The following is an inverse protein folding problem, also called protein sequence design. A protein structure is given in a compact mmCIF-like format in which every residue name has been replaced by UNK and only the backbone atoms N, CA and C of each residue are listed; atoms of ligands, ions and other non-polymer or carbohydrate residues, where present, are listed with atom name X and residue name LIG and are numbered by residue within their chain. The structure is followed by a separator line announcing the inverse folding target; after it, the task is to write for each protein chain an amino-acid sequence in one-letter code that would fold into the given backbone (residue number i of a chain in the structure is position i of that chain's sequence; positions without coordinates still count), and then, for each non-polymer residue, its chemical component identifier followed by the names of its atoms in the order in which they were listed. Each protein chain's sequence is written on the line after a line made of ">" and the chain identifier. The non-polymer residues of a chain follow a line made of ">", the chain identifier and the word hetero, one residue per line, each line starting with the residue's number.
data_IF_505960282963
#
_entry.id   IF_505960282963
#
_cell.length_a   1.000
_cell.length_b   1.000
_cell.length_c   1.000
_cell.angle_alpha   90.00
_cell.angle_beta   90.00
_cell.angle_gamma   90.00
#
_symmetry.space_group_name_H-M   'P 1'
#
loop_
_entity.id
_entity.type
_entity.pdbx_description
1 polymer ?
#
# COMPACT_ATOMS: atom_id res chain seq x y z
N UNK A 1 10.25 -18.21 19.45
CA UNK A 1 10.58 -18.18 18.63
C UNK A 1 9.61 -17.08 18.12
N UNK A 2 8.10 -17.30 17.85
CA UNK A 2 7.34 -16.19 17.44
C UNK A 2 6.89 -15.06 18.48
N UNK A 3 6.85 -15.33 20.02
CA UNK A 3 6.57 -14.35 20.90
C UNK A 3 7.38 -13.51 20.65
N UNK A 4 8.57 -13.52 20.57
CA UNK A 4 10.70 -12.48 20.48
C UNK A 4 9.98 -12.06 19.47
N UNK A 5 9.56 -12.73 18.35
CA UNK A 5 9.54 -11.43 17.34
C UNK A 5 8.49 -11.00 16.90
N UNK A 6 7.27 -10.85 17.70
CA UNK A 6 6.06 -10.09 17.80
C UNK A 6 6.50 -9.01 18.65
N UNK A 7 7.26 -9.45 19.59
CA UNK A 7 7.79 -8.58 20.22
C UNK A 7 8.76 -7.01 19.64
N UNK A 8 9.94 -8.10 18.86
CA UNK A 8 10.68 -6.97 17.79
C UNK A 8 9.92 -6.13 16.59
N UNK A 9 8.73 -6.89 16.51
CA UNK A 9 8.05 -6.01 14.99
C UNK A 9 6.62 -5.32 15.65
N UNK A 10 6.51 -5.30 17.02
CA UNK A 10 5.53 -4.35 18.08
C UNK A 10 4.02 -5.22 17.40
N UNK A 11 4.16 -6.86 16.94
CA UNK A 11 3.27 -7.30 17.04
C UNK A 11 1.81 -7.41 16.69
N UNK A 12 1.03 -7.75 16.72
CA UNK A 12 -0.84 -7.86 16.25
C UNK A 12 -1.33 -6.23 17.10
N UNK A 13 -1.05 -4.80 16.20
CA UNK A 13 -1.88 -3.80 17.22
C UNK A 13 -3.25 -3.53 16.17
N UNK A 14 -3.74 -2.57 16.62
CA UNK A 14 -4.68 -2.41 16.04
C UNK A 14 -4.34 -1.06 14.66
N UNK A 15 -3.04 -0.87 14.72
CA UNK A 15 -2.75 -0.68 13.00
C UNK A 15 -2.67 -1.78 11.96
N UNK A 16 -2.67 -2.91 12.33
CA UNK A 16 -2.79 -3.95 11.64
C UNK A 16 -4.19 -4.51 10.01
N UNK A 17 -5.11 -3.99 10.49
CA UNK A 17 -6.19 -3.38 9.58
C UNK A 17 -6.36 -2.61 8.84
N UNK A 18 -5.64 -1.75 9.43
CA UNK A 18 -5.54 -0.40 8.58
C UNK A 18 -4.38 -0.46 7.55
N UNK A 19 -3.48 -0.88 7.80
CA UNK A 19 -2.04 -1.71 7.07
C UNK A 19 -2.69 -2.77 5.86
N UNK A 20 -3.50 -3.79 6.55
CA UNK A 20 -3.98 -4.47 5.57
C UNK A 20 -5.10 -3.87 4.10
N UNK A 21 -5.88 -2.94 4.53
CA UNK A 21 -6.51 -2.27 3.47
C UNK A 21 -5.99 -1.18 2.77
N UNK A 22 -4.56 -0.81 3.39
CA UNK A 22 -3.82 0.42 2.85
C UNK A 22 -3.07 -0.02 1.59
N UNK A 23 -2.79 -1.78 2.05
CA UNK A 23 -2.07 -2.32 1.02
C UNK A 23 -2.37 -2.96 0.29
N UNK A 24 -3.84 -3.17 0.44
CA UNK A 24 -4.83 -3.91 -0.46
C UNK A 24 -5.18 -2.62 -1.82
N UNK A 25 -5.45 -0.98 -1.12
CA UNK A 25 -5.43 -0.37 -2.24
C UNK A 25 -4.33 0.05 -3.01
N UNK A 26 -2.83 -0.26 -2.48
CA UNK A 26 -1.66 -0.10 -3.19
C UNK A 26 -1.85 -1.16 -4.58
N UNK A 27 -1.96 -2.55 -4.07
CA UNK A 27 -2.02 -3.54 -4.68
C UNK A 27 -3.09 -3.47 -6.22
N UNK A 28 -4.73 -3.02 -5.75
CA UNK A 28 -5.40 -2.61 -6.39
C UNK A 28 -5.16 -1.46 -7.42
N UNK A 29 -4.09 -0.59 -7.21
CA UNK A 29 -3.70 0.85 -8.11
C UNK A 29 -2.64 0.19 -8.98
N UNK A 30 -2.18 -0.64 -8.52
CA UNK A 30 -1.07 -1.11 -9.49
C UNK A 30 -1.88 -1.98 -10.42
N UNK A 31 -3.14 -3.18 -10.00
CA UNK A 31 -3.93 -3.84 -11.63
C UNK A 31 -4.54 -2.93 -12.34
N UNK A 32 -4.68 -1.60 -11.93
CA UNK A 32 -5.33 -0.53 -12.79
C UNK A 32 -4.37 0.24 -13.84
N UNK A 33 -3.17 0.11 -13.38
CA UNK A 33 -1.86 0.36 -14.29
C UNK A 33 -1.73 0.70 -15.56
N UNK A 34 -1.76 1.06 -17.11
CA UNK A 34 -2.00 0.80 -18.12
C UNK A 34 -0.90 -0.69 -18.82
N UNK A 35 -1.14 -1.20 -19.49
CA UNK A 35 -0.93 -2.29 -20.05
C UNK A 35 0.58 -1.80 -20.82
N UNK A 36 1.55 -1.70 -20.29
CA UNK A 36 2.45 -1.40 -20.94
C UNK A 36 4.00 -2.64 -20.92
N UNK A 37 4.69 -2.56 -22.14
CA UNK A 37 5.99 -3.26 -21.90
C UNK A 37 7.63 -2.58 -21.88
N UNK A 38 7.85 -3.33 -21.36
CA UNK A 38 9.96 -2.83 -21.18
C UNK A 38 10.17 -1.62 -20.26
N UNK A 39 10.62 -0.46 -20.97
CA UNK A 39 10.80 0.74 -20.26
C UNK A 39 9.67 1.42 -19.51
N UNK A 40 8.63 1.50 -20.70
CA UNK A 40 7.05 2.29 -20.03
C UNK A 40 6.71 1.46 -18.74
N UNK A 41 6.64 0.26 -18.90
CA UNK A 41 5.81 -0.53 -17.98
C UNK A 41 6.84 -0.51 -16.77
N UNK A 42 8.26 -0.27 -16.48
CA UNK A 42 8.96 0.20 -15.81
C UNK A 42 8.59 1.63 -14.36
N UNK A 43 8.30 2.51 -16.01
CA UNK A 43 8.23 4.11 -15.55
C UNK A 43 6.91 3.94 -14.90
N UNK A 44 5.93 3.47 -15.53
CA UNK A 44 4.39 3.32 -14.75
C UNK A 44 4.36 2.49 -13.24
N UNK A 45 5.38 1.59 -13.10
CA UNK A 45 5.49 1.24 -11.63
C UNK A 45 5.90 1.82 -11.14
N UNK A 46 7.35 2.59 -11.23
CA UNK A 46 7.99 3.71 -10.48
C UNK A 46 7.07 4.92 -9.81
N UNK A 47 6.18 5.23 -10.87
CA UNK A 47 5.32 6.53 -10.70
C UNK A 47 3.91 6.25 -10.08
N UNK A 48 3.73 4.96 -9.98
CA UNK A 48 2.58 4.28 -9.07
C UNK A 48 3.31 4.03 -7.37
N UNK A 49 4.42 3.77 -7.85
CA UNK A 49 5.59 2.87 -6.34
C UNK A 49 5.46 4.53 -5.66
N UNK A 50 5.63 5.68 -6.32
CA UNK A 50 5.84 6.93 -5.82
C UNK A 50 5.08 7.58 -5.06
N UNK A 51 3.59 7.04 -5.71
CA UNK A 51 2.40 7.82 -5.37
C UNK A 51 1.73 7.53 -4.44
N UNK A 52 1.55 5.86 -4.30
CA UNK A 52 1.23 5.04 -3.42
C UNK A 52 1.97 5.25 -1.84
N UNK A 53 3.32 5.66 -2.08
CA UNK A 53 3.79 5.74 -0.64
C UNK A 53 3.36 6.79 0.01
N UNK A 54 2.56 8.00 -0.50
CA UNK A 54 2.15 8.95 0.19
C UNK A 54 0.63 8.31 0.39
N UNK A 55 -0.28 7.85 -0.79
CA UNK A 55 -1.37 7.51 -0.37
C UNK A 55 -1.57 6.33 0.83
N UNK A 56 -0.43 5.58 1.06
CA UNK A 56 -0.33 4.51 2.03
C UNK A 56 -0.09 5.64 3.41
N UNK A 57 0.81 6.67 3.44
CA UNK A 57 1.15 7.16 4.68
C UNK A 57 -0.13 8.25 4.83
N UNK A 58 -0.52 8.54 4.19
CA UNK A 58 -2.11 9.14 4.60
C UNK A 58 -3.14 8.77 5.26
N UNK A 59 -3.12 7.30 4.37
CA UNK A 59 -4.19 6.48 4.70
C UNK A 59 -3.98 6.18 6.29
N UNK A 60 -2.74 5.96 6.88
CA UNK A 60 -2.41 5.35 8.45
C UNK A 60 -2.56 7.01 9.38
N UNK A 61 -1.74 7.81 8.61
CA UNK A 61 -2.27 8.75 9.54
C UNK A 61 -3.59 9.68 9.49
N UNK A 62 -4.49 9.09 8.92
CA UNK A 62 -6.31 9.21 9.19
C UNK A 62 -6.51 8.97 10.17
N UNK A 63 -6.19 7.47 10.31
CA UNK A 63 -6.65 5.94 10.94
C UNK A 63 -6.00 6.78 11.96
N UNK A 64 -5.19 6.62 12.41
CA UNK A 64 -4.47 7.36 14.01
C UNK A 64 -4.90 9.10 14.09
N UNK A 65 -5.09 9.73 13.29
CA UNK A 65 -4.66 11.26 13.99
C UNK A 65 -5.84 11.78 14.46
N UNK A 66 -6.91 11.20 14.44
CA UNK A 66 -8.31 11.93 15.36
C UNK A 66 -8.02 11.31 17.19
N UNK A 67 -7.39 10.36 17.47
CA UNK A 67 -7.15 9.68 18.18
C UNK A 67 -6.03 10.01 19.17
N UNK A 68 -4.74 10.88 18.51
CA UNK A 68 -3.99 11.62 19.18
C UNK A 68 -4.22 12.93 19.70
N UNK A 69 -4.55 12.58 20.99
CA UNK A 69 -5.34 13.33 21.98
C UNK A 69 -4.18 13.66 22.71
N UNK A 70 -3.07 14.44 22.42
CA UNK A 70 -2.68 15.27 23.65
C UNK A 70 -2.42 16.51 22.68
N UNK A 71 -2.69 17.32 23.69
CA UNK A 71 -2.54 19.13 23.79
C UNK A 71 -3.60 19.29 22.75
N UNK A 72 -4.26 20.74 22.40
CA UNK A 72 -5.14 21.53 21.84
C UNK A 72 -3.91 22.15 21.14
N UNK A 73 -3.22 21.82 19.85
CA UNK A 73 -2.47 22.28 19.27
C UNK A 73 -3.62 22.71 17.52
N UNK A 74 -2.89 23.31 16.80
CA UNK A 74 -3.23 23.66 15.34
C UNK A 74 -3.28 22.51 14.44
N UNK A 75 -2.45 21.24 15.01
CA UNK A 75 -2.10 19.98 14.44
C UNK A 75 -3.05 18.89 14.65
N UNK A 76 -4.04 18.97 16.13
CA UNK A 76 -4.98 18.56 16.68
C UNK A 76 -6.19 18.69 15.92
N UNK A 77 -6.72 17.25 15.98
CA UNK A 77 -8.55 16.97 16.00
C UNK A 77 -9.10 17.87 16.42
N UNK A 78 -9.90 18.65 16.78
CA UNK A 78 -10.60 19.38 16.91
C UNK A 78 -12.69 19.13 17.03
N UNK A 79 -13.21 18.09 17.58
CA UNK A 79 -14.35 17.92 17.59
C UNK A 79 -15.17 18.92 17.56
N UNK A 80 -15.27 20.01 17.75
CA UNK A 80 -16.03 20.96 17.78
C UNK A 80 -15.93 22.35 16.52
N UNK A 81 -14.72 21.69 15.71
CA UNK A 81 -14.66 22.82 14.47
C UNK A 81 -14.85 22.27 13.25
N UNK A 82 -15.02 22.99 12.00
CA UNK A 82 -15.60 22.52 11.12
C UNK A 82 -14.77 21.44 10.39
N UNK A 83 -15.38 20.29 9.63
CA UNK A 83 -14.61 19.71 8.62
C UNK A 83 -13.47 20.19 8.02
N UNK A 84 -13.78 20.94 6.96
CA UNK A 84 -12.62 22.08 6.30
C UNK A 84 -11.47 22.36 7.55
N UNK A 85 -12.08 22.96 8.54
CA UNK A 85 -10.80 23.28 9.23
C UNK A 85 -9.48 21.99 10.24
N UNK A 86 -11.03 20.89 10.16
CA UNK A 86 -9.77 19.56 10.75
C UNK A 86 -8.78 18.65 9.62
N UNK A 87 -9.72 19.04 8.04
CA UNK A 87 -9.13 18.66 7.16
C UNK A 87 -7.52 19.67 6.88
N UNK A 88 -7.81 21.05 7.30
CA UNK A 88 -6.36 21.66 7.21
C UNK A 88 -5.43 21.23 8.26
N UNK A 89 -5.90 21.07 9.71
CA UNK A 89 -5.28 20.40 11.10
C UNK A 89 -4.58 19.33 10.16
N UNK A 90 -5.27 18.20 9.95
CA UNK A 90 -4.30 17.13 9.27
C UNK A 90 -3.76 17.39 8.61
N UNK A 91 -3.67 18.20 7.50
CA UNK A 91 -2.74 18.56 6.12
C UNK A 91 -1.69 18.92 7.17
N UNK A 92 -2.01 19.90 7.90
CA UNK A 92 -0.77 20.60 8.38
C UNK A 92 0.10 19.47 9.17
N UNK A 93 -0.26 18.36 9.89
CA UNK A 93 0.21 16.99 10.81
C UNK A 93 0.93 16.29 9.68
N UNK A 94 0.45 16.00 8.59
CA UNK A 94 0.71 14.96 7.85
C UNK A 94 1.81 15.61 7.14
N UNK A 95 1.91 17.12 6.71
CA UNK A 95 3.20 17.93 6.16
C UNK A 95 4.44 18.20 7.35
N UNK A 96 4.01 17.79 8.81
CA UNK A 96 4.60 18.20 9.66
C UNK A 96 5.77 16.69 10.58
N UNK A 97 4.90 15.90 10.16
CA UNK A 97 5.19 14.86 11.39
C UNK A 97 5.61 13.28 10.16
N UNK A 98 5.25 13.50 8.95
CA UNK A 98 4.74 12.11 8.00
C UNK A 98 5.80 12.56 6.57
N UNK A 99 5.91 13.63 6.20
CA UNK A 99 6.37 14.12 5.14
C UNK A 99 7.32 13.89 4.71
N UNK A 100 8.12 13.80 5.71
CA UNK A 100 9.41 13.19 5.47
C UNK A 100 10.00 11.36 5.38
N UNK A 101 8.80 10.47 5.92
CA UNK A 101 8.96 9.33 6.52
C UNK A 101 8.38 8.79 4.75
N UNK A 102 7.46 9.77 4.40
CA UNK A 102 6.67 9.33 3.39
C UNK A 102 7.44 9.55 1.45
N UNK A 103 8.25 11.08 2.05
CA UNK A 103 9.02 11.21 0.59
C UNK A 103 10.49 10.10 0.77
N UNK A 104 10.60 9.60 1.61
CA UNK A 104 12.26 8.44 1.91
C UNK A 104 11.29 7.43 1.66
N UNK A 105 10.64 6.92 1.94
CA UNK A 105 9.59 5.80 1.15
C UNK A 105 9.21 5.74 -0.44
N UNK A 106 8.87 7.03 -0.86
CA UNK A 106 8.63 6.75 -1.88
C UNK A 106 9.69 6.52 -3.15
N UNK A 107 10.97 7.71 -2.80
CA UNK A 107 12.59 7.40 -3.56
C UNK A 107 12.98 6.00 -3.13
N UNK A 108 12.87 5.73 -1.89
CA UNK A 108 13.66 3.64 -1.92
C UNK A 108 12.35 3.09 -2.88
N UNK A 109 10.95 3.35 -2.82
CA UNK A 109 9.95 2.43 -3.87
C UNK A 109 10.69 2.31 -5.47
N UNK A 110 10.97 3.93 -6.06
CA UNK A 110 11.50 4.36 -7.20
C UNK A 110 12.50 3.88 -7.75
N UNK A 111 13.41 3.58 -6.73
CA UNK A 111 14.83 3.09 -6.51
C UNK A 111 15.18 1.82 -6.86
N UNK A 112 14.20 0.78 -6.29
CA UNK A 112 14.04 -0.28 -5.88
C UNK A 112 13.17 -0.59 -6.56
N UNK A 113 12.50 -0.17 -7.75
CA UNK A 113 11.33 -0.72 -8.94
C UNK A 113 12.47 -0.06 -10.12
N UNK A 114 13.05 0.71 -10.27
CA UNK A 114 14.25 1.26 -11.51
C UNK A 114 15.31 -0.07 -11.50
N UNK A 115 15.85 -0.57 -10.31
CA UNK A 115 16.92 -0.98 -10.12
C UNK A 115 15.96 -2.76 -10.66
N UNK A 116 14.96 -3.07 -9.70
CA UNK A 116 14.89 -4.56 -9.58
C UNK A 116 13.47 -5.01 -10.16
N UNK A 117 12.79 -3.75 -10.81
CA UNK A 117 11.56 -4.17 -11.50
C UNK A 117 11.90 -5.13 -12.66
N UNK A 118 13.01 -4.88 -13.74
CA UNK A 118 12.80 -5.46 -14.63
C UNK A 118 13.27 -6.87 -14.97
N UNK A 119 13.78 -7.62 -13.66
CA UNK A 119 14.50 -8.78 -13.54
C UNK A 119 13.28 -9.53 -12.60
N UNK A 120 12.64 -8.87 -11.85
CA UNK A 120 11.20 -9.38 -11.19
C UNK A 120 10.24 -9.79 -12.06
N UNK A 121 9.79 -8.55 -13.06
CA UNK A 121 9.00 -8.75 -14.26
C UNK A 121 9.17 -10.33 -14.64
N UNK A 122 10.54 -10.52 -15.14
CA UNK A 122 10.51 -11.56 -16.11
C UNK A 122 10.96 -13.04 -15.06
N UNK A 123 11.04 -13.00 -14.37
CA UNK A 123 10.76 -14.32 -13.38
C UNK A 123 8.98 -14.49 -13.04
N UNK A 124 8.54 -13.19 -12.34
CA UNK A 124 7.49 -13.71 -12.83
C UNK A 124 6.39 -14.10 -13.70
N UNK A 125 7.26 -13.43 -15.47
CA UNK A 125 6.15 -13.61 -16.13
C UNK A 125 6.68 -15.04 -16.67
N UNK A 126 7.77 -15.57 -16.44
CA UNK A 126 7.92 -16.90 -16.29
C UNK A 126 7.17 -17.95 -15.69
N UNK A 127 6.92 -17.67 -14.41
CA UNK A 127 6.26 -18.11 -13.45
C UNK A 127 4.96 -18.70 -13.97
N UNK A 128 4.45 -17.61 -14.31
CA UNK A 128 2.74 -17.50 -14.94
C UNK A 128 2.51 -18.13 -16.36
N UNK A 129 3.47 -18.24 -16.97
CA UNK A 129 3.66 -19.39 -18.09
C UNK A 129 3.76 -20.73 -18.17
N UNK A 130 4.36 -20.69 -16.81
CA UNK A 130 4.49 -22.47 -16.43
C UNK A 130 3.60 -22.69 -15.24
N UNK A 131 2.30 -21.92 -14.43
CA UNK A 131 1.12 -22.33 -13.91
C UNK A 131 -0.18 -22.45 -14.76
N UNK A 132 -0.08 -23.10 -15.61
CA UNK A 132 -1.76 -23.15 -16.48
C UNK A 132 -2.56 -23.58 -15.11
N UNK A 133 -3.23 -22.32 -15.13
CA UNK A 133 -4.86 -22.49 -14.37
C UNK A 133 -5.32 -23.14 -15.70
N UNK A 134 -5.58 -24.81 -15.30
CA UNK A 134 -6.22 -25.14 -15.82
C UNK A 134 -7.72 -25.00 -15.10
N UNK A 135 -9.03 -24.68 -16.16
CA UNK A 135 -10.30 -23.98 -15.76
C UNK A 135 -10.47 -25.64 -15.46
N UNK A 136 -11.40 -26.14 -14.33
CA UNK A 136 -11.85 -27.01 -13.81
C UNK A 136 -12.15 -27.92 -15.15
N UNK A 137 -11.41 -29.41 -14.87
CA UNK A 137 -12.15 -30.64 -15.29
C UNK A 137 -13.76 -30.46 -14.86
N UNK A 138 -14.62 -30.29 -15.20
CA UNK A 138 -15.74 -30.83 -15.65
C UNK A 138 -16.01 -31.90 -15.76
N UNK A 139 -15.94 -33.01 -14.78
CA UNK A 139 -15.60 -34.57 -14.31
C UNK A 139 -17.64 -34.44 -15.01
N UNK A 140 -17.68 -34.41 -16.06
CA UNK A 140 -18.91 -34.82 -16.79
C UNK A 140 -18.56 -36.35 -16.62
N UNK A 141 -19.09 -37.02 -15.23
CA UNK A 141 -19.44 -38.78 -15.78
C UNK A 141 -20.11 -39.00 -16.54
N UNK A 142 -19.92 -40.08 -17.25
CA UNK A 142 -20.58 -40.68 -18.29
C UNK A 142 -21.59 -41.62 -17.23
N UNK A 143 -23.35 -40.68 -17.93
CA UNK A 143 -23.93 -41.22 -16.72
C UNK A 143 -24.66 -42.85 -17.60
N UNK A 144 -25.20 -43.58 -16.65
CA UNK A 144 -25.36 -45.02 -17.09
C UNK A 144 -26.47 -44.94 -18.37
N UNK A 145 -26.54 -45.74 -19.07
CA UNK A 145 -27.81 -46.44 -20.04
C UNK A 145 -27.83 -47.88 -19.70
#
# INVERSE_FOLDING_TARGET
>A
VYKRQALLTAGFGPWLPYQMIASGFVGLGAGLLPRARGRAEIAWLCGWGFVSAFLYGWLMDFAFWPFNLGTSTQLSFDPHASPLTNLWHFVLFNLATSMGWNLGRALTNVVCLALLGGPVLRVLRRASRRAPFMPGAVHTSPDES
#
